data_IF_266224088106
#
_entry.id   IF_266224088106
#
_cell.length_a   1.000
_cell.length_b   1.000
_cell.length_c   1.000
_cell.angle_alpha   90.00
_cell.angle_beta   90.00
_cell.angle_gamma   90.00
#
_symmetry.space_group_name_H-M   'P 1'
#
loop_
_entity.id
_entity.type
_entity.pdbx_description
1 polymer ?
#
# COMPACT_ATOMS: atom_id res chain seq x y z
N UNK A 1 28.07 -26.00 -24.28
CA UNK A 1 29.22 -25.61 -25.01
C UNK A 1 30.37 -25.94 -24.83
N UNK A 2 31.03 -26.54 -25.32
CA UNK A 2 32.42 -27.09 -24.93
C UNK A 2 33.68 -25.92 -25.28
N UNK A 3 33.96 -25.26 -24.20
CA UNK A 3 35.35 -25.02 -23.94
C UNK A 3 36.14 -25.80 -24.65
N UNK A 4 36.92 -25.69 -25.73
CA UNK A 4 38.23 -26.33 -25.80
C UNK A 4 39.18 -25.47 -24.96
N UNK A 5 40.01 -26.05 -24.04
CA UNK A 5 41.03 -25.77 -23.33
C UNK A 5 41.70 -26.47 -24.07
N UNK A 6 42.40 -25.16 -25.05
CA UNK A 6 44.25 -25.56 -25.27
C UNK A 6 44.89 -26.34 -24.40
N UNK A 7 45.06 -27.20 -24.39
CA UNK A 7 46.63 -28.02 -23.70
C UNK A 7 47.64 -27.43 -24.16
N UNK A 8 47.49 -26.91 -25.25
CA UNK A 8 48.96 -26.12 -25.61
C UNK A 8 49.33 -24.71 -25.12
N UNK A 9 48.84 -23.92 -24.22
CA UNK A 9 49.44 -23.04 -23.66
C UNK A 9 50.05 -23.63 -22.36
N UNK A 10 51.46 -23.39 -22.47
CA UNK A 10 52.08 -24.11 -21.44
C UNK A 10 52.38 -22.99 -20.08
N UNK A 11 51.95 -22.12 -20.29
CA UNK A 11 51.48 -21.35 -18.96
C UNK A 11 50.46 -21.41 -18.46
N UNK A 12 49.55 -21.93 -19.21
CA UNK A 12 48.50 -22.61 -18.07
C UNK A 12 48.74 -23.31 -17.50
N UNK A 13 49.19 -24.47 -18.09
CA UNK A 13 49.43 -25.86 -17.41
C UNK A 13 50.47 -25.57 -16.03
N UNK A 14 51.33 -25.21 -16.48
CA UNK A 14 51.90 -24.22 -15.10
C UNK A 14 51.17 -23.70 -14.31
N UNK A 15 50.07 -22.95 -14.52
CA UNK A 15 49.08 -22.16 -13.74
C UNK A 15 48.25 -23.06 -13.09
N UNK A 16 48.32 -24.21 -13.29
CA UNK A 16 46.93 -24.93 -13.13
C UNK A 16 47.60 -25.92 -11.96
N UNK A 17 48.57 -26.68 -12.52
CA UNK A 17 49.83 -27.74 -11.53
C UNK A 17 49.54 -26.60 -9.84
N UNK A 18 50.02 -25.81 -10.02
CA UNK A 18 50.68 -24.70 -8.91
C UNK A 18 49.25 -24.64 -7.80
N UNK A 19 48.45 -24.28 -8.23
CA UNK A 19 47.20 -24.28 -7.21
C UNK A 19 46.84 -25.42 -6.93
N UNK A 20 46.52 -26.48 -7.18
CA UNK A 20 45.73 -27.67 -7.43
C UNK A 20 46.87 -28.66 -6.17
N UNK A 21 47.88 -28.59 -6.12
CA UNK A 21 48.97 -28.79 -5.53
C UNK A 21 48.59 -29.05 -3.62
N UNK A 22 48.58 -27.34 -3.90
CA UNK A 22 48.47 -26.45 -2.49
C UNK A 22 47.08 -26.91 -1.47
N UNK A 23 45.49 -26.79 -2.50
CA UNK A 23 44.84 -26.68 -1.60
C UNK A 23 43.52 -27.42 -2.23
N UNK A 24 43.43 -27.46 -3.21
CA UNK A 24 42.17 -28.14 -4.23
C UNK A 24 41.67 -29.17 -3.68
N UNK A 25 42.57 -30.05 -3.13
CA UNK A 25 42.50 -31.59 -2.69
C UNK A 25 41.67 -31.86 -1.55
N UNK A 26 42.07 -30.97 -0.81
CA UNK A 26 41.44 -31.11 0.63
C UNK A 26 39.69 -30.77 0.40
N UNK A 27 39.81 -29.94 -0.28
CA UNK A 27 38.18 -29.58 -0.15
C UNK A 27 37.33 -29.73 -1.45
N UNK A 28 37.55 -30.66 -2.28
CA UNK A 28 37.38 -30.25 -3.30
C UNK A 28 35.40 -30.51 -3.73
N UNK A 29 35.00 -32.00 -3.72
CA UNK A 29 33.27 -32.40 -3.35
C UNK A 29 32.38 -31.57 -2.29
N UNK A 30 33.22 -32.14 -1.05
CA UNK A 30 32.55 -31.42 0.19
C UNK A 30 31.86 -29.84 0.09
N UNK A 31 33.30 -29.34 0.37
CA UNK A 31 32.77 -27.75 0.25
C UNK A 31 32.28 -27.23 -0.72
N UNK A 32 32.78 -27.96 -1.95
CA UNK A 32 31.84 -26.96 -3.02
C UNK A 32 30.16 -26.87 -2.54
N UNK A 33 29.72 -28.35 -2.36
CA UNK A 33 28.78 -28.83 -2.00
C UNK A 33 27.81 -28.19 -0.80
N UNK A 34 28.80 -27.87 0.39
CA UNK A 34 28.42 -27.30 1.45
C UNK A 34 27.91 -25.58 0.97
N UNK A 35 28.94 -24.97 -0.19
CA UNK A 35 29.13 -23.93 -0.31
C UNK A 35 27.71 -23.38 -1.05
N UNK A 36 27.29 -24.46 -2.03
CA UNK A 36 26.25 -24.49 -3.08
C UNK A 36 24.92 -24.11 -2.22
N UNK A 37 24.86 -25.38 -1.06
CA UNK A 37 23.35 -25.26 -0.14
C UNK A 37 23.56 -23.85 0.71
N UNK A 38 24.74 -22.91 1.10
CA UNK A 38 25.18 -21.99 1.79
C UNK A 38 24.44 -20.54 0.72
N UNK A 39 24.30 -20.81 -0.08
CA UNK A 39 24.45 -19.90 -1.56
C UNK A 39 22.76 -19.42 -1.66
N UNK A 40 22.71 -21.01 -1.71
CA UNK A 40 20.79 -20.64 -1.88
C UNK A 40 19.85 -20.64 -0.82
N UNK A 41 20.60 -21.38 0.18
CA UNK A 41 20.01 -20.53 1.91
C UNK A 41 20.12 -19.14 1.52
N UNK A 42 21.30 -18.34 1.48
CA UNK A 42 21.23 -16.69 1.41
C UNK A 42 20.80 -16.36 0.34
N UNK A 43 20.50 -17.24 -0.83
CA UNK A 43 19.07 -16.38 -1.84
C UNK A 43 17.88 -16.57 -1.57
N UNK A 44 17.81 -17.60 -0.80
CA UNK A 44 16.26 -17.86 -0.78
C UNK A 44 15.32 -16.59 0.32
N UNK A 45 17.02 -16.35 1.25
CA UNK A 45 16.33 -15.28 2.54
C UNK A 45 16.36 -14.22 1.74
N UNK A 46 17.30 -13.53 1.17
CA UNK A 46 17.42 -12.74 0.31
C UNK A 46 16.47 -11.82 -0.73
N UNK A 47 15.21 -13.30 -0.98
CA UNK A 47 14.14 -13.10 -2.07
C UNK A 47 12.98 -12.87 -1.27
N UNK A 48 13.40 -14.07 0.13
CA UNK A 48 12.09 -13.53 1.30
C UNK A 48 12.11 -12.12 1.47
N UNK A 49 13.24 -11.39 1.87
CA UNK A 49 13.27 -9.98 1.98
C UNK A 49 12.01 -9.42 0.99
N UNK A 50 12.98 -9.44 -0.10
CA UNK A 50 12.56 -8.36 -0.93
C UNK A 50 10.90 -8.83 -1.29
N UNK A 51 10.76 -9.87 -1.24
CA UNK A 51 8.81 -10.60 -1.66
C UNK A 51 8.38 -10.03 -0.59
N UNK A 52 8.97 -9.65 1.23
CA UNK A 52 8.01 -9.14 1.78
C UNK A 52 7.87 -7.73 2.22
N UNK A 53 8.64 -7.20 1.02
CA UNK A 53 8.98 -5.96 1.15
C UNK A 53 7.41 -5.24 0.10
N UNK A 54 7.42 -6.24 -1.33
CA UNK A 54 6.84 -6.12 -2.32
C UNK A 54 5.26 -6.22 -1.40
N UNK A 55 5.51 -7.15 -1.13
CA UNK A 55 3.88 -7.31 -0.47
C UNK A 55 3.47 -6.38 0.51
N UNK A 56 4.21 -5.83 0.98
CA UNK A 56 4.15 -4.41 2.05
C UNK A 56 3.64 -3.16 1.24
N UNK A 57 4.10 -3.03 0.06
CA UNK A 57 4.13 -2.00 -1.18
C UNK A 57 2.67 -2.35 -1.79
N UNK A 58 2.15 -3.56 -2.24
CA UNK A 58 0.81 -4.39 -1.90
C UNK A 58 0.00 -3.83 -1.40
N UNK A 59 0.07 -4.07 -0.07
CA UNK A 59 -0.81 -3.96 0.86
C UNK A 59 -1.35 -2.41 0.99
N UNK A 60 -0.02 -1.12 0.75
CA UNK A 60 -0.13 0.19 0.96
C UNK A 60 -1.06 0.77 -0.15
N UNK A 61 -0.67 0.39 -1.08
CA UNK A 61 -1.47 0.23 -2.25
C UNK A 61 -3.22 0.09 -2.44
N UNK A 62 -3.58 -0.99 -1.62
CA UNK A 62 -4.86 -1.84 -1.23
C UNK A 62 -5.49 -0.79 -0.64
N UNK A 63 -4.75 -0.29 0.58
CA UNK A 63 -5.35 0.74 1.43
C UNK A 63 -5.55 2.39 0.78
N UNK A 64 -4.80 2.77 -0.54
CA UNK A 64 -5.17 3.78 -1.21
C UNK A 64 -6.20 3.33 -1.21
N UNK A 65 -6.58 2.25 -2.12
CA UNK A 65 -7.57 2.38 -3.82
C UNK A 65 -8.70 2.18 -2.56
N UNK A 66 -9.00 1.25 -1.49
CA UNK A 66 -9.86 1.44 -0.52
C UNK A 66 -10.70 2.74 -0.28
N UNK A 67 -9.72 3.84 -0.18
CA UNK A 67 -9.59 4.84 0.26
C UNK A 67 -10.33 5.68 -0.68
N UNK A 68 -9.69 5.81 -1.55
CA UNK A 68 -10.39 6.44 -3.16
C UNK A 68 -11.90 5.94 -3.53
N UNK A 69 -12.23 4.60 -3.35
CA UNK A 69 -13.61 4.06 -3.05
C UNK A 69 -14.39 4.32 -2.41
N UNK A 70 -14.37 4.61 -0.86
CA UNK A 70 -14.79 5.46 -0.19
C UNK A 70 -15.15 6.81 -0.42
N UNK A 71 -14.09 7.35 -0.39
CA UNK A 71 -14.13 9.12 -1.40
C UNK A 71 -15.39 8.55 -2.27
N UNK A 72 -15.47 8.26 -3.33
CA UNK A 72 -16.30 8.11 -4.20
C UNK A 72 -17.50 7.69 -3.93
N UNK A 73 -17.63 6.50 -3.13
CA UNK A 73 -18.85 5.95 -2.80
C UNK A 73 -19.80 7.39 -1.78
N UNK A 74 -19.12 8.11 -0.79
CA UNK A 74 -19.50 9.20 0.05
C UNK A 74 -19.55 10.74 -1.18
N UNK A 75 -19.09 10.26 -2.26
CA UNK A 75 -18.60 11.92 -2.83
C UNK A 75 -20.52 11.64 -4.12
N UNK A 76 -20.97 10.46 -4.22
CA UNK A 76 -21.93 9.69 -4.81
C UNK A 76 -23.09 10.23 -3.81
N UNK A 77 -23.20 9.55 -2.88
CA UNK A 77 -23.97 9.68 -1.61
C UNK A 77 -24.40 11.56 -1.48
N UNK A 78 -23.41 12.13 -1.29
CA UNK A 78 -23.48 13.61 -0.95
C UNK A 78 -24.13 14.40 -2.40
N UNK A 79 -23.95 13.63 -3.39
CA UNK A 79 -24.16 14.05 -5.19
C UNK A 79 -25.49 14.06 -4.51
N UNK A 80 -26.33 12.90 -4.14
CA UNK A 80 -27.62 12.53 -4.51
C UNK A 80 -28.44 12.96 -2.92
N UNK A 81 -27.86 13.52 -1.88
CA UNK A 81 -28.43 14.26 -0.96
C UNK A 81 -29.29 15.84 -1.11
N UNK A 82 -29.99 16.27 -0.39
CA UNK A 82 -30.81 17.31 -0.60
C UNK A 82 -29.86 18.49 0.31
N UNK A 83 -29.18 19.57 -1.14
CA UNK A 83 -28.83 21.01 -0.27
C UNK A 83 -29.34 22.11 -1.57
N UNK A 84 -29.35 23.45 -1.41
CA UNK A 84 -29.82 24.60 -1.57
C UNK A 84 -28.78 25.35 -1.72
N UNK A 85 -27.14 24.74 -1.33
CA UNK A 85 -26.32 25.85 -1.08
C UNK A 85 -25.01 25.31 -2.04
N UNK A 86 -24.15 26.49 -2.56
CA UNK A 86 -22.82 25.65 -3.14
C UNK A 86 -22.11 25.31 -2.43
N UNK A 87 -21.44 24.16 -2.31
CA UNK A 87 -20.73 23.79 -1.20
C UNK A 87 -19.00 24.26 -1.62
N UNK A 88 -18.12 24.94 -0.65
CA UNK A 88 -17.18 25.66 -0.73
C UNK A 88 -15.85 24.42 -0.30
N UNK A 89 -14.80 24.62 -1.39
CA UNK A 89 -13.88 22.88 -1.36
C UNK A 89 -12.90 23.43 0.32
N UNK A 90 -13.08 22.89 0.92
CA UNK A 90 -12.20 22.85 2.21
C UNK A 90 -12.72 23.61 3.73
N UNK A 91 -14.14 23.67 3.00
CA UNK A 91 -15.25 23.61 4.25
C UNK A 91 -15.60 22.19 4.98
N UNK A 92 -15.65 22.14 5.98
CA UNK A 92 -16.49 21.44 6.74
C UNK A 92 -18.68 21.29 6.82
N UNK A 93 -18.78 20.20 6.18
CA UNK A 93 -20.49 20.14 6.23
C UNK A 93 -20.97 18.39 6.86
N UNK A 94 -21.96 18.76 7.20
CA UNK A 94 -22.77 17.07 7.73
C UNK A 94 -23.68 17.17 6.61
N UNK A 95 -23.95 15.28 6.67
CA UNK A 95 -24.78 14.76 6.32
C UNK A 95 -25.71 14.55 7.59
N UNK A 96 -27.18 14.35 7.49
CA UNK A 96 -27.70 14.12 8.04
C UNK A 96 -29.18 13.37 7.39
N UNK A 97 -30.01 12.84 8.40
CA UNK A 97 -31.13 12.04 7.24
C UNK A 97 -32.34 12.43 8.10
N UNK A 98 -33.74 13.17 7.31
CA UNK A 98 -34.22 13.86 7.68
C UNK A 98 -35.59 12.78 8.02
N UNK A 99 -35.93 12.35 8.93
CA UNK A 99 -36.43 11.31 9.06
C UNK A 99 -38.37 11.97 8.88
N UNK A 100 -38.84 12.76 8.44
CA UNK A 100 -39.93 13.29 8.13
C UNK A 100 -39.95 13.17 6.71
N UNK A 101 -38.93 13.42 6.12
CA UNK A 101 -39.20 13.21 4.42
C UNK A 101 -38.60 12.40 4.04
N UNK A 102 -37.63 11.78 5.21
CA UNK A 102 -37.12 10.05 4.25
C UNK A 102 -35.98 10.33 3.25
N UNK A 103 -35.16 11.48 3.21
CA UNK A 103 -34.03 11.99 2.39
C UNK A 103 -33.08 12.29 3.11
N UNK A 104 -31.91 12.17 2.36
CA UNK A 104 -30.23 12.51 3.11
C UNK A 104 -30.45 14.22 2.71
N UNK A 105 -30.26 14.55 3.68
CA UNK A 105 -29.69 16.31 3.15
C UNK A 105 -28.02 16.54 3.86
N UNK A 106 -27.96 17.77 3.27
CA UNK A 106 -25.95 17.97 3.55
C UNK A 106 -26.61 19.29 3.90
N UNK A 107 -26.21 19.72 5.07
CA UNK A 107 -26.22 20.99 5.90
C UNK A 107 -24.68 21.34 6.86
N UNK A 108 -24.68 23.02 6.51
CA UNK A 108 -23.52 23.07 7.23
C UNK A 108 -23.74 23.70 8.77
N UNK A 109 -24.79 22.98 9.19
CA UNK A 109 -24.97 23.74 10.98
C UNK A 109 -24.68 21.57 11.51
N UNK A 110 -23.35 21.66 12.41
CA UNK A 110 -23.63 20.49 13.40
C UNK A 110 -24.68 20.08 14.08
N UNK A 111 -24.71 19.47 14.96
CA UNK A 111 -25.42 18.85 16.40
C UNK A 111 -25.50 20.02 17.02
N UNK A 112 -24.32 20.65 17.26
CA UNK A 112 -24.03 21.47 18.17
C UNK A 112 -23.88 23.08 17.61
N UNK A 113 -24.38 23.29 16.73
CA UNK A 113 -24.05 24.66 16.05
C UNK A 113 -25.69 25.11 16.12
N UNK A 114 -26.54 24.78 16.60
CA UNK A 114 -28.43 25.63 16.70
C UNK A 114 -28.09 25.72 17.90
N UNK A 115 -28.68 27.26 17.95
CA UNK A 115 -28.86 28.03 18.89
C UNK A 115 -29.84 27.28 20.52
N UNK A 116 -30.51 26.37 20.02
CA UNK A 116 -31.22 24.96 20.43
C UNK A 116 -30.85 24.23 20.10
N UNK A 117 -31.91 23.06 20.91
CA UNK A 117 -31.35 21.96 20.33
C UNK A 117 -31.28 21.45 18.79
N UNK A 118 -30.89 20.93 18.18
CA UNK A 118 -31.26 20.22 16.92
C UNK A 118 -32.33 19.88 16.56
N UNK A 119 -32.79 20.05 15.29
CA UNK A 119 -34.37 19.04 14.84
C UNK A 119 -34.16 17.91 15.17
N UNK A 120 -35.25 17.50 15.81
CA UNK A 120 -35.65 15.97 16.38
C UNK A 120 -35.44 15.16 14.85
N UNK A 121 -35.85 15.82 14.05
CA UNK A 121 -36.30 15.73 12.86
C UNK A 121 -34.93 14.28 12.24
N UNK A 122 -33.82 15.47 12.68
CA UNK A 122 -33.01 15.24 12.05
C UNK A 122 -31.52 14.35 12.59
N UNK A 123 -31.07 13.30 12.00
CA UNK A 123 -30.56 11.98 12.19
C UNK A 123 -29.29 12.22 12.02
N UNK A 124 -27.62 12.93 12.48
CA UNK A 124 -26.60 13.42 12.03
C UNK A 124 -25.90 12.13 11.70
N UNK A 125 -25.39 11.60 10.24
CA UNK A 125 -24.62 10.03 9.83
C UNK A 125 -23.61 10.54 10.03
N UNK A 126 -22.79 12.06 9.56
CA UNK A 126 -21.42 11.94 9.36
C UNK A 126 -21.02 13.46 9.33
N UNK A 127 -20.13 13.74 9.51
CA UNK A 127 -19.21 15.00 9.20
C UNK A 127 -18.26 15.13 7.79
N UNK A 128 -18.28 15.52 6.97
CA UNK A 128 -17.92 15.64 5.70
C UNK A 128 -17.00 17.43 5.18
N UNK A 129 -16.31 16.99 4.25
CA UNK A 129 -15.32 18.07 3.78
C UNK A 129 -15.71 17.56 2.27
N UNK A 130 -15.62 19.06 2.18
CA UNK A 130 -15.84 19.13 0.87
C UNK A 130 -13.78 19.39 0.22
N UNK A 131 -13.30 18.52 -0.87
CA UNK A 131 -12.05 18.83 -1.15
C UNK A 131 -12.04 19.87 -2.60
N UNK A 132 -10.65 20.06 -2.93
CA UNK A 132 -10.75 20.61 -3.74
C UNK A 132 -11.04 20.04 -5.38
N UNK A 133 -10.74 18.78 -5.32
CA UNK A 133 -11.21 18.19 -6.77
C UNK A 133 -12.67 17.61 -6.49
N UNK A 134 -13.39 18.85 -5.70
CA UNK A 134 -15.00 18.21 -5.75
C UNK A 134 -15.47 17.05 -5.44
N UNK A 135 -14.28 16.07 -4.35
CA UNK A 135 -14.77 14.52 -4.06
C UNK A 135 -14.93 14.99 -2.38
N UNK A 136 -15.26 14.09 -1.96
CA UNK A 136 -15.62 14.80 -0.49
C UNK A 136 -15.25 13.13 0.81
N UNK A 137 -14.34 13.68 1.52
CA UNK A 137 -14.03 13.27 2.72
C UNK A 137 -14.95 12.95 3.99
N UNK A 138 -14.83 11.92 4.12
CA UNK A 138 -15.64 11.85 5.79
C UNK A 138 -14.02 12.07 7.00
N UNK A 139 -14.92 12.86 7.81
CA UNK A 139 -13.90 13.52 8.49
C UNK A 139 -14.56 12.34 10.37
N UNK A 140 -13.38 11.87 10.47
CA UNK A 140 -13.26 10.29 11.59
C UNK A 140 -13.00 11.38 12.72
N UNK A 141 -13.75 11.76 13.84
CA UNK A 141 -12.98 12.74 15.02
C UNK A 141 -12.12 11.47 15.90
N UNK A 142 -11.08 11.33 16.21
CA UNK A 142 -10.73 10.01 17.42
C UNK A 142 -11.27 10.58 18.47
N UNK A 143 -11.43 9.58 19.19
CA UNK A 143 -12.06 9.59 20.17
C UNK A 143 -11.04 9.78 21.56
#
# INVERSE_FOLDING_TARGET
>A
MKIKITDQDPDRHNHIEYPMEIGGQAFAPVKIEQEKDRMLAVAQLSAQQEYDRIMESVAILQRQAQALQRRMMLTEMVHSAKFSFVPIPGKQYWLAEDTKKSQVILTPMGPSDWSCSAPEEYKYVAQVRCLGDQTWQEIIKPD
#
